data_IF_292404469210
#
_entry.id   IF_292404469210
#
_cell.length_a   1.000
_cell.length_b   1.000
_cell.length_c   1.000
_cell.angle_alpha   90.00
_cell.angle_beta   90.00
_cell.angle_gamma   90.00
#
_symmetry.space_group_name_H-M   'P 1'
#
loop_
_entity.id
_entity.type
_entity.pdbx_description
1 polymer ?
#
# COMPACT_ATOMS: atom_id res chain seq x y z
N UNK A 1 4.10 35.39 28.85
CA UNK A 1 4.59 35.35 30.38
C UNK A 1 5.99 35.22 30.29
N UNK A 2 6.56 36.65 29.66
CA UNK A 2 6.96 37.28 30.23
C UNK A 2 8.58 36.89 31.33
N UNK A 3 9.81 37.11 31.01
CA UNK A 3 10.48 38.21 31.46
C UNK A 3 11.31 38.56 30.32
N UNK A 4 11.02 40.18 29.90
CA UNK A 4 11.71 40.82 29.59
C UNK A 4 12.53 41.27 30.92
N UNK A 5 14.14 41.02 30.81
CA UNK A 5 15.07 41.65 31.45
C UNK A 5 15.61 42.61 30.76
N UNK A 6 15.65 43.57 31.24
CA UNK A 6 16.32 45.17 30.56
C UNK A 6 17.45 45.04 30.10
N UNK A 7 17.93 45.99 28.93
CA UNK A 7 18.89 46.08 28.27
C UNK A 7 19.62 47.41 29.82
N UNK A 8 20.78 46.48 30.33
CA UNK A 8 21.47 47.24 31.56
C UNK A 8 22.14 47.84 30.58
N UNK A 9 22.37 49.48 30.89
CA UNK A 9 22.89 50.48 30.85
C UNK A 9 24.63 50.17 30.97
N UNK A 10 24.91 49.30 30.10
CA UNK A 10 26.44 48.55 30.54
C UNK A 10 27.43 49.58 29.76
N UNK A 11 28.02 50.35 30.35
CA UNK A 11 29.36 50.95 30.37
C UNK A 11 29.86 51.77 29.38
N UNK A 12 30.02 52.63 29.02
CA UNK A 12 30.67 53.55 28.11
C UNK A 12 32.00 54.22 28.87
N UNK A 13 32.82 52.93 29.93
CA UNK A 13 34.12 53.30 30.47
C UNK A 13 34.96 52.45 29.35
N UNK A 14 34.36 51.52 28.32
CA UNK A 14 35.44 51.09 27.67
C UNK A 14 35.90 51.83 26.60
N UNK A 15 35.47 52.72 26.05
CA UNK A 15 36.13 53.84 24.95
C UNK A 15 36.87 54.57 25.25
N UNK A 16 37.20 54.86 26.58
CA UNK A 16 37.63 56.03 27.47
C UNK A 16 38.95 55.18 27.30
N UNK A 17 39.82 54.04 27.44
CA UNK A 17 40.69 53.50 27.62
C UNK A 17 41.91 53.84 26.00
N UNK A 18 40.97 53.52 25.09
CA UNK A 18 41.64 53.69 23.29
C UNK A 18 41.26 54.99 23.34
N UNK A 19 40.81 56.13 23.72
CA UNK A 19 40.65 57.38 23.32
C UNK A 19 41.89 57.95 24.18
N UNK A 20 41.83 57.47 25.27
CA UNK A 20 43.23 57.96 26.28
C UNK A 20 44.49 57.24 25.42
N UNK A 21 44.79 56.14 24.89
CA UNK A 21 45.46 55.48 24.54
C UNK A 21 46.43 56.46 22.90
N UNK A 22 45.34 56.86 21.96
CA UNK A 22 45.30 57.34 20.70
C UNK A 22 45.59 59.01 21.62
N UNK A 23 44.87 59.67 22.71
CA UNK A 23 45.39 60.66 22.68
C UNK A 23 46.21 61.02 23.44
N UNK A 24 47.10 59.74 24.42
CA UNK A 24 48.12 59.82 24.59
C UNK A 24 49.60 59.96 23.39
N UNK A 25 48.58 58.92 22.69
CA UNK A 25 49.95 59.34 21.48
C UNK A 25 49.97 60.61 20.53
N UNK A 26 48.65 60.98 20.62
CA UNK A 26 48.56 62.51 19.64
C UNK A 26 49.01 63.57 20.90
N UNK A 27 49.45 63.29 22.02
CA UNK A 27 49.37 64.08 23.01
C UNK A 27 50.86 64.26 22.75
N UNK A 28 51.80 63.25 23.05
CA UNK A 28 52.95 62.97 23.03
C UNK A 28 53.87 63.45 21.53
N UNK A 29 52.90 62.85 20.68
CA UNK A 29 53.16 63.79 19.57
C UNK A 29 53.75 64.91 19.11
N UNK A 30 52.33 65.61 19.35
CA UNK A 30 52.12 66.82 19.38
C UNK A 30 52.98 67.35 20.47
N UNK A 31 53.49 67.30 21.48
CA UNK A 31 54.38 67.53 22.59
C UNK A 31 55.91 67.58 21.49
N UNK A 32 56.13 66.00 20.83
CA UNK A 32 57.60 66.19 20.70
C UNK A 32 57.34 67.21 19.00
N UNK A 33 56.12 67.61 18.58
CA UNK A 33 56.34 68.48 17.86
C UNK A 33 56.50 69.81 17.99
N UNK A 34 56.05 70.34 18.92
CA UNK A 34 55.80 71.71 19.78
C UNK A 34 57.31 71.78 20.33
N UNK A 35 58.33 70.72 20.73
CA UNK A 35 59.55 70.13 21.56
C UNK A 35 60.68 71.01 20.77
N UNK A 36 60.62 70.41 19.20
CA UNK A 36 61.19 70.82 18.00
C UNK A 36 60.91 71.84 17.58
N UNK A 37 59.78 72.38 17.36
CA UNK A 37 59.39 74.37 17.14
C UNK A 37 60.06 75.01 18.04
N UNK A 38 60.27 74.86 19.38
CA UNK A 38 60.81 75.60 20.23
C UNK A 38 62.31 75.52 20.27
N UNK A 39 63.23 74.55 20.26
CA UNK A 39 64.41 73.71 19.74
C UNK A 39 65.26 74.63 18.42
N UNK A 40 63.59 74.53 17.14
CA UNK A 40 64.35 75.16 16.08
C UNK A 40 64.56 77.10 16.64
N UNK A 41 63.36 77.21 17.03
CA UNK A 41 63.34 78.75 17.02
C UNK A 41 64.39 79.31 17.98
N UNK A 42 64.98 78.84 19.20
CA UNK A 42 65.81 79.23 20.07
C UNK A 42 67.02 79.24 19.10
N UNK A 43 67.31 78.19 18.83
CA UNK A 43 68.46 78.13 17.52
C UNK A 43 68.41 79.65 16.25
N UNK A 44 67.43 79.73 15.91
CA UNK A 44 67.47 80.54 15.04
C UNK A 44 67.35 81.92 15.69
N UNK A 45 66.77 82.28 16.77
CA UNK A 45 66.45 83.56 17.65
C UNK A 45 68.75 83.62 18.57
N UNK A 46 69.24 82.85 18.66
CA UNK A 46 70.66 82.82 18.95
C UNK A 46 71.61 83.02 18.01
N UNK A 47 71.13 82.49 16.43
CA UNK A 47 71.86 82.98 15.64
C UNK A 47 72.19 84.17 15.22
N UNK A 48 70.77 84.83 15.15
CA UNK A 48 69.96 86.12 14.65
C UNK A 48 71.09 87.30 15.56
N UNK A 49 70.89 86.84 17.04
CA UNK A 49 71.71 87.76 18.02
C UNK A 49 73.17 87.74 17.48
N UNK A 50 73.76 86.98 17.59
CA UNK A 50 75.12 86.67 17.36
C UNK A 50 75.59 87.63 16.43
N UNK A 51 75.28 88.07 15.19
CA UNK A 51 75.09 88.52 14.46
C UNK A 51 75.19 89.92 14.33
N UNK A 52 74.18 90.52 15.30
CA UNK A 52 73.93 92.16 15.58
C UNK A 52 75.32 92.81 16.94
N UNK A 53 75.46 91.49 17.84
CA UNK A 53 76.71 92.31 18.49
C UNK A 53 78.01 92.03 17.61
N UNK A 54 78.26 91.55 16.47
CA UNK A 54 79.42 92.20 15.75
C UNK A 54 80.05 93.33 15.30
N UNK A 55 78.99 93.86 15.83
CA UNK A 55 78.83 95.56 14.37
C UNK A 55 78.91 96.49 15.42
N UNK A 56 79.03 96.44 16.66
CA UNK A 56 79.24 97.77 17.87
C UNK A 56 80.64 97.55 18.13
N UNK A 57 81.28 98.55 17.96
CA UNK A 57 82.57 98.52 18.03
C UNK A 57 83.24 98.58 19.73
N UNK A 58 82.63 97.46 20.30
CA UNK A 58 83.94 96.89 21.56
C UNK A 58 84.03 95.57 21.72
N UNK A 59 84.68 95.10 21.19
CA UNK A 59 85.51 93.78 20.52
C UNK A 59 85.27 92.72 21.82
N UNK A 60 85.79 92.93 23.05
CA UNK A 60 85.94 92.52 24.48
C UNK A 60 84.86 92.29 24.99
N UNK A 61 83.64 93.39 25.49
CA UNK A 61 82.54 92.99 25.91
C UNK A 61 81.54 92.06 25.19
N UNK A 62 81.22 92.58 24.22
CA UNK A 62 80.66 91.60 23.16
C UNK A 62 80.42 90.24 23.20
N UNK A 63 82.10 89.89 22.80
CA UNK A 63 82.39 88.82 22.83
C UNK A 63 82.03 87.63 24.17
N UNK A 64 82.30 88.45 25.47
CA UNK A 64 81.57 87.57 26.76
C UNK A 64 80.95 87.43 27.02
N UNK A 65 79.94 88.51 26.51
CA UNK A 65 78.47 87.64 26.70
C UNK A 65 77.56 87.50 25.53
N UNK A 66 78.45 86.94 24.49
CA UNK A 66 77.99 86.09 23.13
C UNK A 66 78.29 84.59 23.17
N UNK A 67 79.18 84.51 23.89
CA UNK A 67 79.74 82.93 24.73
C UNK A 67 78.90 82.77 25.48
N UNK A 68 78.70 83.58 26.96
CA UNK A 68 77.70 83.31 27.85
C UNK A 68 76.22 82.76 27.52
N UNK A 69 75.39 83.10 26.83
CA UNK A 69 74.02 83.83 26.29
C UNK A 69 74.63 82.19 24.86
N UNK A 70 75.77 81.86 23.82
CA UNK A 70 75.30 80.47 23.07
C UNK A 70 75.98 79.09 23.68
N UNK A 71 76.74 79.51 25.18
CA UNK A 71 76.71 78.43 26.13
C UNK A 71 75.58 77.88 26.77
N UNK A 72 74.29 79.02 27.04
CA UNK A 72 72.90 78.78 27.54
C UNK A 72 71.90 78.13 26.49
N UNK A 73 72.47 78.67 25.19
CA UNK A 73 71.26 78.26 23.76
C UNK A 73 72.13 76.73 23.68
N UNK A 74 72.92 76.37 23.18
CA UNK A 74 73.83 75.53 22.87
C UNK A 74 73.13 74.50 24.43
N UNK A 75 73.28 74.40 25.54
CA UNK A 75 72.58 73.78 26.96
C UNK A 75 71.29 73.22 26.24
N UNK A 76 69.85 74.12 26.74
CA UNK A 76 68.91 74.08 25.67
C UNK A 76 68.39 72.88 25.03
N UNK A 77 69.47 73.54 23.85
CA UNK A 77 69.15 72.90 22.61
C UNK A 77 68.89 70.97 22.85
N UNK A 78 70.51 70.69 22.84
CA UNK A 78 70.74 69.24 24.00
C UNK A 78 70.16 68.65 24.50
N UNK A 79 69.11 70.03 25.63
CA UNK A 79 68.06 69.01 26.25
C UNK A 79 66.69 68.98 25.53
N UNK A 80 66.40 69.32 24.78
CA UNK A 80 65.33 68.96 24.05
C UNK A 80 65.66 67.98 22.57
N UNK A 81 66.84 67.61 22.36
CA UNK A 81 66.50 66.90 21.53
C UNK A 81 66.90 65.41 22.57
N UNK A 82 66.94 65.48 23.68
CA UNK A 82 67.13 64.13 24.08
C UNK A 82 66.01 63.94 24.84
N UNK A 83 64.88 65.51 25.37
CA UNK A 83 63.77 64.90 24.93
C UNK A 83 62.47 64.05 23.73
N UNK A 84 62.75 64.79 23.32
CA UNK A 84 62.43 64.69 21.45
C UNK A 84 62.68 62.68 21.46
N UNK A 85 63.98 62.56 21.60
CA UNK A 85 64.09 60.65 21.41
C UNK A 85 63.62 60.18 22.30
N UNK A 86 63.68 60.84 23.97
CA UNK A 86 62.64 59.77 25.01
C UNK A 86 61.39 60.00 24.70
N UNK A 87 60.86 61.17 24.11
CA UNK A 87 59.31 60.63 23.56
C UNK A 87 58.60 59.56 22.53
N UNK A 88 59.55 59.63 21.44
CA UNK A 88 60.05 58.72 20.02
C UNK A 88 60.40 57.54 20.42
N UNK A 89 61.23 57.34 21.84
CA UNK A 89 61.35 55.85 22.37
C UNK A 89 59.79 55.63 22.72
N UNK A 90 59.43 56.37 23.40
CA UNK A 90 57.72 55.62 24.33
C UNK A 90 56.53 55.56 23.21
N UNK A 91 57.08 56.07 22.26
CA UNK A 91 55.98 56.27 21.17
C UNK A 91 56.04 55.40 20.48
N UNK A 92 57.47 54.49 20.29
CA UNK A 92 57.52 53.33 19.69
C UNK A 92 57.43 52.50 20.28
N UNK A 93 57.52 52.27 21.53
CA UNK A 93 57.20 51.61 23.02
C UNK A 93 55.87 51.19 23.21
N UNK A 94 54.91 52.36 22.79
CA UNK A 94 53.50 51.77 23.22
C UNK A 94 53.07 51.62 21.99
N UNK A 95 53.31 51.49 20.98
CA UNK A 95 53.08 51.14 19.38
C UNK A 95 53.53 49.73 19.46
N UNK A 96 54.82 49.18 19.30
CA UNK A 96 55.11 47.38 20.08
C UNK A 96 54.05 47.00 20.55
N UNK A 97 53.94 47.69 22.16
CA UNK A 97 53.08 46.72 22.74
C UNK A 97 51.57 46.52 22.35
N UNK A 98 51.38 47.81 21.90
CA UNK A 98 49.88 47.63 21.20
C UNK A 98 49.70 46.60 20.20
N UNK A 99 50.69 46.51 19.50
CA UNK A 99 50.71 45.80 18.04
C UNK A 99 51.15 44.29 18.28
N UNK A 100 51.94 44.37 19.42
CA UNK A 100 52.34 42.65 20.04
C UNK A 100 50.91 42.19 21.02
N UNK A 101 50.15 42.86 21.60
CA UNK A 101 48.98 42.63 22.36
C UNK A 101 48.22 42.14 21.05
N UNK A 102 47.51 42.97 20.25
CA UNK A 102 46.73 42.57 19.52
C UNK A 102 46.84 41.52 18.22
N UNK A 103 47.93 41.31 17.73
CA UNK A 103 48.36 39.96 17.32
C UNK A 103 48.25 38.82 18.33
N UNK A 104 48.63 38.83 19.88
CA UNK A 104 48.54 38.03 20.34
C UNK A 104 47.17 37.19 20.61
N UNK A 105 46.09 38.29 21.29
CA UNK A 105 44.93 38.15 21.03
C UNK A 105 43.99 37.51 20.14
N UNK A 106 44.57 38.27 18.72
CA UNK A 106 43.66 37.68 17.19
C UNK A 106 44.38 36.16 17.05
N UNK A 107 45.55 35.91 17.40
CA UNK A 107 46.02 34.71 17.03
C UNK A 107 45.52 33.44 17.59
N UNK A 108 44.97 33.50 18.75
CA UNK A 108 44.55 33.10 19.96
C UNK A 108 43.25 32.72 19.54
N UNK A 109 42.50 33.79 19.25
CA UNK A 109 40.84 33.57 19.09
C UNK A 109 40.88 32.71 17.58
N UNK A 110 41.66 33.32 16.32
CA UNK A 110 41.61 32.24 14.97
C UNK A 110 42.10 30.90 15.65
N UNK A 111 43.41 30.88 16.61
CA UNK A 111 42.99 29.31 16.66
C UNK A 111 42.10 28.80 17.73
N UNK A 112 41.40 29.35 18.27
CA UNK A 112 40.31 28.83 19.26
C UNK A 112 38.96 28.57 18.09
N UNK A 113 38.96 29.68 16.83
CA UNK A 113 38.21 29.34 15.59
C UNK A 113 38.56 28.44 14.71
N UNK A 114 39.63 27.92 14.49
CA UNK A 114 40.57 27.21 13.67
C UNK A 114 40.26 25.46 14.49
N UNK A 115 40.12 25.26 15.54
CA UNK A 115 39.90 24.26 16.31
C UNK A 115 38.34 23.52 16.15
N UNK A 116 37.57 24.55 16.30
CA UNK A 116 36.31 24.21 16.09
C UNK A 116 35.68 24.34 14.44
N UNK A 117 36.45 24.98 13.27
CA UNK A 117 36.40 24.06 12.09
C UNK A 117 37.16 23.81 11.35
N UNK A 118 38.31 23.00 11.54
CA UNK A 118 39.65 22.15 10.94
C UNK A 118 39.70 21.48 12.38
N UNK A 119 39.84 21.03 13.52
CA UNK A 119 39.82 20.33 14.45
C UNK A 119 38.24 19.21 15.00
N UNK A 120 37.94 18.49 13.58
CA UNK A 120 37.26 17.82 13.52
C UNK A 120 35.81 18.15 13.94
N UNK A 121 35.79 19.46 13.88
CA UNK A 121 34.43 19.66 14.02
C UNK A 121 33.31 19.58 15.71
N UNK A 122 34.51 19.71 16.40
CA UNK A 122 34.12 19.84 17.76
C UNK A 122 33.41 21.07 18.01
N UNK A 123 32.29 21.43 17.89
CA UNK A 123 31.28 22.26 18.29
C UNK A 123 31.39 22.33 19.64
N UNK A 124 31.74 21.20 20.93
CA UNK A 124 31.04 21.42 22.01
C UNK A 124 32.06 22.45 22.60
N UNK A 125 33.36 22.79 22.09
CA UNK A 125 34.00 23.84 22.39
C UNK A 125 33.10 25.25 22.34
N UNK A 126 33.60 26.53 23.10
CA UNK A 126 33.55 27.80 23.34
C UNK A 126 34.75 28.84 23.04
N UNK A 127 34.34 30.24 22.95
CA UNK A 127 35.92 30.88 22.65
C UNK A 127 35.42 31.88 23.91
N UNK A 128 36.88 31.69 23.97
CA UNK A 128 36.68 32.31 25.96
C UNK A 128 37.43 33.29 25.82
N UNK A 129 37.36 34.76 25.65
CA UNK A 129 38.16 35.81 25.78
C UNK A 129 37.70 36.97 27.33
N UNK A 130 39.04 36.66 27.69
CA UNK A 130 38.98 37.17 29.37
C UNK A 130 38.92 39.03 29.48
N UNK A 131 39.14 39.71 28.42
CA UNK A 131 38.61 41.08 28.30
C UNK A 131 37.45 41.54 27.74
N UNK A 132 36.83 41.96 27.96
CA UNK A 132 35.45 43.06 27.76
C UNK A 132 35.63 44.27 26.61
N UNK A 133 36.18 44.17 25.51
CA UNK A 133 36.65 44.40 24.45
C UNK A 133 35.55 44.46 23.12
N UNK A 134 35.97 45.02 22.67
CA UNK A 134 35.05 44.69 20.99
C UNK A 134 35.20 42.86 20.53
N UNK A 135 36.79 42.81 21.27
CA UNK A 135 36.85 41.00 21.22
C UNK A 135 36.25 40.11 21.75
N UNK A 136 35.50 40.89 22.96
CA UNK A 136 34.92 39.72 23.74
C UNK A 136 33.42 39.88 23.21
N UNK A 137 32.70 40.72 22.42
CA UNK A 137 31.41 40.89 21.75
C UNK A 137 31.87 39.77 20.05
N UNK A 138 33.16 39.99 19.68
CA UNK A 138 33.67 38.85 18.96
C UNK A 138 33.32 37.49 18.80
N UNK A 139 33.75 37.28 20.17
CA UNK A 139 33.90 35.91 20.75
C UNK A 139 32.16 35.63 21.09
N UNK A 140 31.74 35.87 21.46
CA UNK A 140 29.93 36.24 22.02
C UNK A 140 29.50 36.00 20.51
N UNK A 141 29.43 36.29 19.80
CA UNK A 141 28.76 36.39 18.23
C UNK A 141 29.43 35.04 17.74
N UNK A 142 30.50 34.87 17.76
CA UNK A 142 30.96 33.28 17.50
C UNK A 142 30.21 32.13 18.10
N UNK A 143 30.31 32.35 19.33
CA UNK A 143 29.45 31.36 20.17
C UNK A 143 28.13 31.05 19.56
N UNK A 144 27.37 32.48 19.96
CA UNK A 144 26.20 32.22 19.39
C UNK A 144 26.15 31.24 17.73
N UNK A 145 27.00 31.67 16.78
CA UNK A 145 26.63 31.03 15.61
C UNK A 145 27.07 29.63 16.14
N UNK A 146 28.09 29.29 16.42
CA UNK A 146 28.68 27.50 16.93
C UNK A 146 27.05 27.25 17.96
N UNK A 147 27.01 27.45 18.56
CA UNK A 147 25.04 27.14 19.06
C UNK A 147 24.13 26.96 18.39
N UNK A 148 24.18 27.86 16.96
CA UNK A 148 23.18 27.57 16.08
C UNK A 148 23.51 26.42 15.45
N UNK A 149 24.90 26.30 14.92
CA UNK A 149 25.36 25.07 14.76
C UNK A 149 25.16 23.47 14.76
N UNK A 150 25.45 24.15 16.12
CA UNK A 150 25.06 22.24 17.56
C UNK A 150 23.65 22.36 17.10
N UNK A 151 22.56 23.42 17.38
CA UNK A 151 21.35 22.70 16.96
C UNK A 151 21.19 22.29 15.92
N UNK A 152 21.35 22.82 14.68
CA UNK A 152 21.26 22.23 13.20
C UNK A 152 22.30 20.82 13.01
N UNK A 153 22.73 20.44 13.57
CA UNK A 153 23.78 19.21 13.54
C UNK A 153 22.72 18.02 14.12
N UNK A 154 22.16 18.44 15.60
CA UNK A 154 21.51 17.65 16.21
C UNK A 154 20.47 17.65 15.58
N UNK A 155 20.10 18.07 15.03
CA UNK A 155 18.37 18.12 14.09
C UNK A 155 18.33 16.98 13.27
N UNK A 156 19.82 17.38 12.27
CA UNK A 156 20.01 16.35 11.23
C UNK A 156 20.65 14.96 11.80
N UNK A 157 20.67 15.30 12.74
CA UNK A 157 21.16 13.44 13.73
C UNK A 157 19.72 13.17 13.92
N UNK A 158 19.02 13.83 14.27
CA UNK A 158 17.43 13.15 14.68
C UNK A 158 16.93 12.67 13.50
N UNK A 159 17.08 13.43 12.57
CA UNK A 159 16.22 13.55 11.18
C UNK A 159 16.38 12.26 10.47
N UNK A 160 18.24 11.82 10.33
CA UNK A 160 18.77 10.76 10.12
C UNK A 160 18.49 9.49 10.98
N UNK A 161 18.21 9.69 12.05
CA UNK A 161 17.75 8.65 13.02
C UNK A 161 16.18 8.30 12.38
N UNK A 162 15.46 8.99 12.31
CA UNK A 162 14.22 8.85 12.28
C UNK A 162 13.85 8.50 10.47
N UNK A 163 14.70 8.59 9.39
CA UNK A 163 14.62 8.07 8.57
C UNK A 163 15.40 6.30 8.44
N UNK A 164 16.28 6.34 9.06
CA UNK A 164 16.61 5.08 9.49
C UNK A 164 15.82 4.14 9.90
N UNK A 165 15.07 4.43 10.98
CA UNK A 165 13.78 3.94 11.46
C UNK A 165 12.55 3.47 10.37
N UNK A 166 12.59 4.63 9.90
CA UNK A 166 11.08 4.40 8.23
C UNK A 166 11.86 3.08 7.56
N UNK A 167 13.26 3.45 7.08
CA UNK A 167 13.57 2.40 6.18
C UNK A 167 13.53 0.92 6.77
N UNK A 168 14.02 0.55 8.29
CA UNK A 168 13.68 -0.12 8.36
C UNK A 168 12.57 -0.93 8.00
N UNK A 169 11.29 -0.34 8.82
CA UNK A 169 9.92 -0.67 9.04
C UNK A 169 9.54 -0.43 7.24
N UNK A 170 9.84 0.19 6.15
CA UNK A 170 10.00 0.11 5.19
C UNK A 170 10.63 -1.35 4.53
N UNK A 171 11.58 -1.80 4.68
CA UNK A 171 12.01 -2.93 4.66
C UNK A 171 11.15 -3.90 4.81
N UNK A 172 10.55 -4.07 6.27
CA UNK A 172 9.56 -5.01 6.80
C UNK A 172 8.39 -5.16 5.82
N UNK A 173 7.66 -3.75 5.60
CA UNK A 173 6.95 -4.14 4.56
C UNK A 173 6.81 -4.61 3.44
N UNK A 174 8.16 -3.72 2.60
CA UNK A 174 8.48 -4.71 1.28
C UNK A 174 8.29 -6.44 1.57
N UNK A 175 9.37 -6.95 2.84
CA UNK A 175 9.05 -8.60 2.74
C UNK A 175 8.08 -8.89 2.73
N UNK A 176 6.76 -8.47 3.71
CA UNK A 176 5.49 -8.43 4.02
C UNK A 176 4.78 -8.69 2.66
N UNK A 177 5.07 -7.76 1.90
CA UNK A 177 4.53 -7.54 0.24
C UNK A 177 4.90 -8.14 -0.52
N UNK A 178 6.02 -8.85 -0.40
CA UNK A 178 6.28 -9.76 -1.30
C UNK A 178 5.97 -11.32 -1.06
N UNK A 179 5.87 -11.34 0.19
CA UNK A 179 4.75 -12.72 0.78
C UNK A 179 3.72 -12.86 0.12
N UNK A 180 2.89 -12.02 0.48
CA UNK A 180 1.49 -11.95 0.03
C UNK A 180 1.87 -11.77 -1.12
N UNK A 181 2.21 -11.36 -2.18
CA UNK A 181 3.02 -11.70 -4.01
C UNK A 181 2.51 -12.83 -4.07
N UNK A 182 3.37 -13.70 -3.55
CA UNK A 182 3.34 -14.93 -3.51
C UNK A 182 2.25 -15.85 -3.19
N UNK A 183 1.25 -15.55 -2.19
CA UNK A 183 0.41 -15.99 -2.01
C UNK A 183 -0.70 -15.66 -2.89
N UNK A 184 -0.63 -14.75 -3.53
CA UNK A 184 -1.50 -14.01 -4.66
C UNK A 184 -1.30 -14.99 -5.30
N UNK A 185 -0.04 -15.33 -6.32
CA UNK A 185 0.48 -16.05 -7.56
C UNK A 185 -0.48 -17.39 -7.10
N UNK A 186 0.35 -18.01 -5.80
CA UNK A 186 -0.23 -19.24 -5.81
C UNK A 186 -1.86 -19.04 -5.65
N UNK A 187 -2.49 -18.60 -4.82
CA UNK A 187 -3.73 -18.33 -5.23
C UNK A 187 -4.81 -18.61 -7.10
N UNK A 188 -4.14 -17.65 -7.65
CA UNK A 188 -4.69 -17.47 -9.08
C UNK A 188 -3.84 -19.15 -9.62
N UNK A 189 -2.98 -19.78 -9.30
CA UNK A 189 -2.65 -21.07 -9.95
C UNK A 189 -3.46 -21.85 -9.48
N UNK A 190 -3.91 -21.89 -8.51
CA UNK A 190 -5.15 -22.84 -7.95
C UNK A 190 -6.67 -22.49 -8.39
N UNK A 191 -7.01 -21.25 -9.00
CA UNK A 191 -8.04 -20.66 -9.34
C UNK A 191 -8.28 -21.37 -10.84
N UNK A 192 -6.95 -21.30 -11.58
CA UNK A 192 -6.57 -21.75 -12.63
C UNK A 192 -6.68 -23.21 -13.12
N UNK A 193 -6.56 -23.78 -11.88
CA UNK A 193 -6.68 -25.24 -12.07
C UNK A 193 -8.12 -25.90 -12.14
N UNK A 194 -8.74 -24.83 -11.12
CA UNK A 194 -10.31 -25.26 -10.84
C UNK A 194 -10.97 -25.14 -12.18
N UNK A 195 -10.67 -23.69 -12.60
CA UNK A 195 -11.17 -23.48 -14.01
C UNK A 195 -11.25 -24.61 -14.76
N UNK A 196 -10.48 -25.04 -15.22
CA UNK A 196 -9.42 -26.62 -16.06
C UNK A 196 -10.39 -27.61 -15.57
N UNK A 197 -10.30 -27.70 -14.52
CA UNK A 197 -11.36 -29.11 -13.72
C UNK A 197 -12.97 -28.28 -14.23
N UNK A 198 -13.76 -27.35 -14.07
CA UNK A 198 -14.41 -26.89 -14.07
C UNK A 198 -14.87 -27.28 -16.16
N UNK A 199 -14.07 -26.48 -16.96
CA UNK A 199 -14.35 -26.56 -18.15
C UNK A 199 -14.53 -28.04 -18.80
N UNK A 200 -13.54 -28.91 -18.40
CA UNK A 200 -13.68 -30.21 -18.41
C UNK A 200 -14.77 -30.79 -17.71
N UNK A 201 -15.09 -30.68 -16.40
CA UNK A 201 -17.04 -31.17 -15.86
C UNK A 201 -18.16 -30.75 -16.59
N UNK A 202 -17.83 -29.45 -17.67
CA UNK A 202 -19.57 -29.05 -18.49
C UNK A 202 -19.44 -29.69 -19.44
N UNK A 203 -17.60 -30.04 -20.50
CA UNK A 203 -17.73 -30.96 -21.45
C UNK A 203 -18.80 -32.36 -21.19
N UNK A 204 -18.18 -32.88 -20.20
CA UNK A 204 -18.84 -34.27 -19.45
C UNK A 204 -20.47 -34.31 -19.43
N UNK A 205 -20.67 -33.02 -18.68
CA UNK A 205 -22.02 -33.02 -18.51
C UNK A 205 -22.79 -32.65 -20.02
N UNK A 206 -22.17 -31.89 -20.86
CA UNK A 206 -22.78 -31.62 -22.15
C UNK A 206 -22.47 -32.89 -23.25
N UNK A 207 -21.69 -33.88 -23.14
CA UNK A 207 -22.09 -35.28 -23.13
C UNK A 207 -22.88 -36.14 -22.78
N UNK A 208 -23.03 -36.20 -21.37
CA UNK A 208 -24.32 -36.58 -20.85
C UNK A 208 -25.61 -35.91 -21.30
N UNK A 209 -25.83 -34.64 -21.48
CA UNK A 209 -27.08 -34.22 -22.32
C UNK A 209 -27.56 -34.96 -23.39
N UNK A 210 -26.38 -34.95 -24.36
CA UNK A 210 -26.36 -35.66 -25.91
C UNK A 210 -27.20 -37.04 -25.78
N UNK A 211 -26.46 -38.19 -24.85
CA UNK A 211 -26.57 -38.76 -24.56
C UNK A 211 -28.36 -39.05 -23.99
N UNK A 212 -28.76 -38.31 -22.62
CA UNK A 212 -29.82 -38.46 -22.67
C UNK A 212 -30.65 -38.09 -23.74
N UNK A 213 -30.44 -37.17 -24.04
CA UNK A 213 -31.33 -36.66 -25.64
C UNK A 213 -31.56 -37.87 -26.50
N UNK A 214 -30.79 -38.33 -27.01
CA UNK A 214 -30.48 -39.62 -27.45
C UNK A 214 -31.47 -40.90 -27.13
N UNK A 215 -31.37 -40.99 -25.75
CA UNK A 215 -32.42 -41.81 -25.03
C UNK A 215 -33.68 -41.01 -24.86
N UNK A 216 -34.08 -40.02 -24.84
CA UNK A 216 -35.42 -39.61 -25.28
C UNK A 216 -35.90 -39.80 -26.32
N UNK A 217 -35.35 -39.55 -27.26
CA UNK A 217 -36.00 -39.53 -28.60
C UNK A 217 -36.22 -41.42 -28.54
N UNK A 218 -35.76 -42.27 -28.06
CA UNK A 218 -35.99 -43.57 -28.80
C UNK A 218 -36.88 -44.28 -27.94
N UNK A 219 -37.25 -43.68 -26.18
CA UNK A 219 -38.20 -43.57 -25.67
C UNK A 219 -39.29 -43.31 -26.05
N UNK A 220 -38.99 -41.90 -27.43
CA UNK A 220 -40.42 -41.35 -27.50
C UNK A 220 -41.17 -42.42 -28.91
N UNK A 221 -40.00 -42.81 -29.74
CA UNK A 221 -40.45 -43.64 -30.97
C UNK A 221 -40.71 -45.36 -30.42
N UNK A 222 -40.30 -45.48 -28.93
CA UNK A 222 -40.88 -47.01 -28.35
C UNK A 222 -42.27 -46.91 -27.74
N UNK A 223 -42.24 -45.55 -27.32
CA UNK A 223 -43.76 -45.04 -26.76
C UNK A 223 -44.99 -45.11 -28.00
N UNK A 224 -44.91 -44.25 -29.07
CA UNK A 224 -45.59 -44.50 -30.66
C UNK A 224 -45.44 -45.88 -31.12
N UNK A 225 -44.78 -46.97 -31.02
CA UNK A 225 -45.05 -48.52 -31.26
C UNK A 225 -45.52 -48.86 -30.42
N UNK A 226 -45.52 -48.71 -29.29
CA UNK A 226 -46.26 -48.99 -28.19
C UNK A 226 -48.01 -48.71 -28.57
N UNK A 227 -48.39 -47.97 -28.69
CA UNK A 227 -49.37 -47.01 -28.62
C UNK A 227 -50.38 -47.39 -30.06
N UNK A 228 -49.24 -47.81 -30.96
CA UNK A 228 -49.70 -48.53 -32.40
C UNK A 228 -49.70 -50.49 -32.30
N UNK A 229 -49.35 -50.89 -31.54
CA UNK A 229 -49.66 -51.98 -31.16
C UNK A 229 -51.09 -52.49 -29.96
N UNK A 230 -51.03 -51.13 -29.19
CA UNK A 230 -52.03 -51.53 -28.50
C UNK A 230 -53.54 -51.20 -29.61
N UNK A 231 -53.35 -49.87 -30.11
CA UNK A 231 -54.44 -50.27 -31.10
C UNK A 231 -54.97 -50.89 -32.56
N UNK A 232 -54.05 -51.63 -32.27
CA UNK A 232 -53.71 -53.26 -33.48
C UNK A 232 -54.51 -54.21 -32.55
N UNK A 233 -54.04 -54.45 -31.35
CA UNK A 233 -54.33 -55.14 -30.04
C UNK A 233 -55.95 -55.22 -30.00
N UNK A 234 -56.94 -53.62 -30.09
CA UNK A 234 -58.25 -53.67 -29.61
C UNK A 234 -58.91 -53.60 -31.13
N UNK A 235 -58.20 -53.51 -32.34
CA UNK A 235 -59.38 -53.81 -33.81
C UNK A 235 -58.91 -55.62 -33.83
N UNK A 236 -57.87 -56.42 -33.43
CA UNK A 236 -58.14 -57.63 -33.05
C UNK A 236 -59.24 -57.76 -32.39
N UNK A 237 -58.96 -57.27 -30.83
CA UNK A 237 -60.18 -58.00 -30.39
C UNK A 237 -61.58 -57.67 -30.59
N UNK A 238 -61.90 -56.57 -31.04
CA UNK A 238 -63.23 -56.28 -31.88
C UNK A 238 -63.66 -57.21 -33.29
N UNK A 239 -63.23 -57.64 -33.96
CA UNK A 239 -63.08 -58.69 -34.79
C UNK A 239 -63.32 -60.00 -33.99
N UNK A 240 -62.61 -60.35 -33.26
CA UNK A 240 -63.00 -61.77 -31.84
C UNK A 240 -64.28 -61.35 -31.49
N UNK A 241 -64.74 -60.33 -31.12
CA UNK A 241 -66.08 -60.24 -30.76
C UNK A 241 -67.01 -59.90 -31.47
N UNK A 242 -67.03 -60.01 -32.60
CA UNK A 242 -68.07 -60.06 -33.83
C UNK A 242 -68.16 -61.58 -33.93
N UNK A 243 -66.65 -62.51 -34.20
CA UNK A 243 -66.88 -63.43 -34.86
C UNK A 243 -67.35 -64.25 -33.86
N UNK A 244 -67.56 -63.71 -32.08
CA UNK A 244 -67.95 -64.40 -30.74
C UNK A 244 -69.77 -64.40 -31.30
N UNK A 245 -70.11 -63.21 -31.16
CA UNK A 245 -71.54 -62.97 -31.87
C UNK A 245 -72.11 -63.63 -32.59
N UNK A 246 -71.11 -64.06 -34.35
CA UNK A 246 -72.06 -64.59 -34.68
C UNK A 246 -72.06 -66.50 -34.60
N UNK A 247 -70.90 -66.90 -33.62
CA UNK A 247 -70.80 -68.03 -33.40
C UNK A 247 -72.02 -68.16 -32.00
N UNK A 248 -72.26 -67.00 -31.05
CA UNK A 248 -73.45 -67.48 -30.47
C UNK A 248 -74.66 -67.68 -31.31
N UNK A 249 -74.85 -66.88 -32.77
CA UNK A 249 -76.54 -66.99 -33.44
C UNK A 249 -76.32 -68.46 -34.08
N UNK A 250 -75.22 -68.55 -34.54
CA UNK A 250 -75.17 -70.21 -34.76
C UNK A 250 -75.51 -71.23 -33.99
N UNK A 251 -74.84 -71.38 -33.06
CA UNK A 251 -75.55 -72.00 -31.50
C UNK A 251 -77.10 -72.08 -31.12
N UNK A 252 -77.63 -70.48 -31.49
CA UNK A 252 -78.92 -70.73 -31.52
C UNK A 252 -79.74 -71.12 -32.23
N UNK A 253 -79.13 -71.16 -33.74
CA UNK A 253 -79.79 -71.93 -34.80
C UNK A 253 -79.99 -73.37 -34.48
N UNK A 254 -78.79 -74.06 -34.40
CA UNK A 254 -78.09 -75.58 -33.85
C UNK A 254 -79.11 -75.64 -32.82
N UNK A 255 -79.28 -74.74 -31.57
CA UNK A 255 -80.46 -75.28 -30.50
C UNK A 255 -82.27 -75.57 -30.93
N UNK A 256 -82.60 -74.72 -31.93
CA UNK A 256 -83.48 -75.09 -32.66
C UNK A 256 -83.95 -75.90 -33.36
N UNK A 257 -82.63 -75.84 -34.04
CA UNK A 257 -82.85 -77.76 -34.95
C UNK A 257 -83.11 -78.70 -34.17
N UNK A 258 -82.56 -78.55 -32.81
CA UNK A 258 -82.17 -79.94 -31.98
C UNK A 258 -83.69 -79.75 -31.10
N UNK A 259 -83.92 -78.89 -31.15
CA UNK A 259 -85.63 -78.52 -30.90
C UNK A 259 -86.33 -78.82 -31.73
N UNK A 260 -86.56 -78.95 -32.94
CA UNK A 260 -87.21 -79.49 -33.61
C UNK A 260 -86.97 -81.08 -33.94
N UNK A 261 -86.23 -81.73 -33.96
CA UNK A 261 -85.62 -83.09 -33.86
C UNK A 261 -86.33 -83.90 -32.92
N UNK A 262 -86.10 -83.27 -31.77
CA UNK A 262 -86.85 -83.67 -30.41
C UNK A 262 -87.80 -84.03 -30.23
N UNK A 263 -88.84 -82.85 -30.90
CA UNK A 263 -90.40 -83.18 -31.24
C UNK A 263 -90.76 -83.74 -32.43
N UNK A 264 -90.01 -83.87 -33.40
CA UNK A 264 -90.41 -84.78 -34.74
C UNK A 264 -90.20 -86.50 -33.73
N UNK A 265 -89.34 -86.64 -32.94
CA UNK A 265 -89.32 -87.65 -32.51
C UNK A 265 -90.49 -88.25 -30.72
N UNK A 266 -90.80 -87.31 -30.50
CA UNK A 266 -91.73 -87.52 -29.82
C UNK A 266 -93.20 -87.68 -30.62
N UNK A 267 -93.72 -87.25 -31.90
CA UNK A 267 -94.48 -87.27 -32.73
C UNK A 267 -94.25 -88.77 -33.34
N UNK A 268 -92.81 -89.16 -33.62
CA UNK A 268 -93.14 -89.92 -34.12
C UNK A 268 -93.16 -92.02 -33.02
N UNK A 269 -92.80 -91.34 -31.63
CA UNK A 269 -93.15 -92.06 -30.54
C UNK A 269 -95.00 -92.48 -30.39
N UNK A 270 -95.20 -90.99 -30.29
CA UNK A 270 -97.16 -91.36 -30.29
C UNK A 270 -97.81 -92.09 -31.76
N UNK A 271 -96.92 -91.86 -33.03
CA UNK A 271 -97.40 -93.12 -34.36
C UNK A 271 -96.94 -94.48 -33.73
N UNK A 272 -95.67 -94.82 -32.98
CA UNK A 272 -95.89 -96.24 -32.97
C UNK A 272 -96.60 -96.96 -31.91
N UNK A 273 -97.28 -96.01 -30.92
CA UNK A 273 -98.19 -96.29 -29.63
C UNK A 273 -99.80 -96.76 -30.49
N UNK A 274 -99.54 -95.47 -31.64
CA UNK A 274 -101.17 -95.91 -32.51
C UNK A 274 -100.91 -97.28 -33.51
N UNK A 275 -99.73 -97.74 -33.54
CA UNK A 275 -99.19 -98.60 -34.23
C UNK A 275 -99.99 -99.73 -33.86
N UNK A 276 -98.91 -99.96 -31.97
CA UNK A 276 -99.04 -100.88 -31.01
C UNK A 276 -100.86 -100.79 -30.78
N UNK A 277 -101.53 -100.34 -30.65
CA UNK A 277 -102.84 -100.12 -30.53
C UNK A 277 -103.57 -100.97 -31.81
N UNK A 278 -103.03 -101.07 -33.16
CA UNK A 278 -104.13 -101.33 -34.54
C UNK A 278 -103.56 -103.31 -34.50
N UNK A 279 -102.23 -103.20 -33.59
CA UNK A 279 -101.52 -104.40 -33.67
C UNK A 279 -102.12 -105.47 -33.04
N UNK A 280 -102.51 -105.02 -31.76
CA UNK A 280 -103.46 -105.15 -30.53
C UNK A 280 -104.70 -105.72 -31.43
N UNK A 281 -105.52 -104.76 -31.62
CA UNK A 281 -106.93 -105.12 -32.66
C UNK A 281 -106.22 -105.92 -33.98
N UNK A 282 -105.39 -106.18 -34.55
CA UNK A 282 -105.34 -107.18 -35.31
C UNK A 282 -104.97 -108.37 -34.96
N UNK A 283 -104.41 -108.63 -33.53
CA UNK A 283 -104.15 -109.78 -32.90
C UNK A 283 -105.82 -110.21 -32.41
N UNK A 284 -106.23 -109.38 -31.68
CA UNK A 284 -107.39 -109.96 -31.33
C UNK A 284 -108.75 -110.59 -32.44
N UNK A 285 -108.34 -109.46 -33.41
CA UNK A 285 -109.04 -110.25 -34.88
C UNK A 285 -108.64 -111.43 -35.49
N UNK A 286 -107.74 -111.62 -35.19
CA UNK A 286 -107.08 -112.51 -35.73
C UNK A 286 -107.05 -113.98 -35.09
N UNK A 287 -107.20 -113.66 -33.67
CA UNK A 287 -107.49 -115.10 -32.35
C UNK A 287 -109.39 -114.94 -32.74
N UNK A 288 -109.86 -114.04 -32.87
CA UNK A 288 -111.29 -114.48 -33.37
C UNK A 288 -111.69 -114.85 -34.61
N UNK A 289 -110.63 -114.99 -35.54
CA UNK A 289 -111.04 -115.92 -36.92
C UNK A 289 -110.74 -117.19 -36.59
N UNK A 290 -109.46 -117.13 -35.72
CA UNK A 290 -109.02 -118.63 -35.57
C UNK A 290 -109.62 -119.56 -34.43
N UNK A 291 -110.38 -118.67 -33.76
CA UNK A 291 -111.58 -119.49 -33.22
C UNK A 291 -112.72 -119.72 -33.75
N UNK A 292 -113.14 -118.71 -34.99
CA UNK A 292 -114.11 -118.86 -35.67
C UNK A 292 -113.70 -119.91 -36.98
N UNK A 293 -112.66 -119.64 -37.05
CA UNK A 293 -111.78 -121.17 -38.47
C UNK A 293 -111.86 -122.49 -37.54
N UNK A 294 -111.76 -122.70 -36.20
CA UNK A 294 -111.64 -123.66 -35.20
C UNK A 294 -112.96 -123.83 -34.93
N UNK A 295 -114.09 -123.32 -34.87
CA UNK A 295 -115.48 -123.71 -34.63
C UNK A 295 -115.83 -124.36 -35.63
N UNK A 296 -115.58 -123.72 -37.36
CA UNK A 296 -115.92 -124.20 -38.32
C UNK A 296 -115.16 -125.16 -38.66
N UNK A 297 -113.89 -125.68 -38.10
CA UNK A 297 -113.25 -126.81 -38.64
C UNK A 297 -114.03 -127.96 -37.51
N UNK A 298 -114.43 -127.89 -36.43
CA UNK A 298 -114.81 -128.89 -35.73
C UNK A 298 -116.53 -128.76 -36.10
N UNK A 299 -117.53 -127.86 -37.00
CA UNK A 299 -118.56 -128.30 -37.51
C UNK A 299 -118.73 -128.42 -38.76
N UNK A 300 -117.36 -128.50 -39.59
CA UNK A 300 -117.48 -129.31 -40.27
C UNK A 300 -117.01 -130.65 -40.52
N UNK A 301 -116.23 -130.94 -39.21
CA UNK A 301 -116.01 -132.62 -38.93
C UNK A 301 -117.49 -133.07 -37.96
N UNK A 302 -118.84 -132.46 -37.85
CA UNK A 302 -119.28 -132.14 -37.25
C UNK A 302 -120.94 -133.14 -38.22
N UNK A 303 -120.38 -132.05 -39.11
CA UNK A 303 -121.00 -132.61 -40.15
C UNK A 303 -120.89 -133.46 -41.13
N UNK A 304 -119.86 -133.96 -41.10
CA UNK A 304 -119.56 -135.25 -41.58
C UNK A 304 -119.26 -136.53 -41.32
N UNK A 305 -120.27 -136.24 -39.98
CA UNK A 305 -120.66 -137.96 -39.89
C UNK A 305 -122.20 -137.93 -40.27
#
# INVERSE_FOLDING_TARGET
>A
MEKLTEPGTRGAGGFSSRTAAYALFAALLVLALVACVIAVSVFSAGSSRARRASQAGDLEEARERIDSVNGLLSGAAAAAWVILVLLLLLAGGTLLFFRSWVRGTVKDMTWQVQQVAAGDGDLTRTIVVKDRSTFGELADAINVMIGALRGSVAEISRIAGELSESAEQMSAVIQQMNASSQDISSTISHIARGSEEQARRVLETSHTMEVMNASMQEMAAKADMSNQAAVEAIGIAEKGAEAAVETASAMEVIRKAAESVVEASSGLEERFMQIGIIVDVITSVADQTNLLALNAAIEAARAGE
#
